data_IF_969609624646
#
_entry.id   IF_969609624646
#
_cell.length_a   1.000
_cell.length_b   1.000
_cell.length_c   1.000
_cell.angle_alpha   90.00
_cell.angle_beta   90.00
_cell.angle_gamma   90.00
#
_symmetry.space_group_name_H-M   'P 1'
#
loop_
_entity.id
_entity.type
_entity.pdbx_description
1 polymer ?
#
# COMPACT_ATOMS: atom_id res chain seq x y z
N UNK A 1 25.68 30.66 26.77
CA UNK A 1 24.60 30.54 25.71
C UNK A 1 24.41 29.00 25.32
N UNK A 2 24.12 28.12 25.72
CA UNK A 2 23.45 26.52 25.11
C UNK A 2 22.92 26.89 23.54
N UNK A 3 23.63 26.64 23.07
CA UNK A 3 22.74 26.22 21.58
C UNK A 3 22.20 24.78 21.14
N UNK A 4 20.51 24.33 21.47
CA UNK A 4 20.35 22.98 21.40
C UNK A 4 20.86 22.14 20.09
N UNK A 5 21.41 21.09 20.55
CA UNK A 5 21.85 20.17 19.73
C UNK A 5 20.44 20.00 18.72
N UNK A 6 19.84 20.22 17.66
CA UNK A 6 19.41 19.74 17.01
C UNK A 6 19.15 18.54 16.57
N UNK A 7 18.97 17.23 17.10
CA UNK A 7 18.87 15.87 16.93
C UNK A 7 18.16 15.46 16.02
N UNK A 8 18.66 15.59 14.30
CA UNK A 8 18.35 15.33 12.93
C UNK A 8 17.87 13.16 13.31
N UNK A 9 17.06 13.10 13.58
CA UNK A 9 16.33 11.78 13.47
C UNK A 9 16.56 11.65 12.00
N UNK A 10 17.59 11.33 11.51
CA UNK A 10 17.73 10.42 9.89
C UNK A 10 16.90 8.90 10.05
N UNK A 11 15.45 9.86 9.35
CA UNK A 11 14.94 8.75 8.92
C UNK A 11 15.31 7.21 7.75
N UNK A 12 15.69 6.73 7.91
CA UNK A 12 16.50 5.88 7.44
C UNK A 12 15.22 5.35 6.06
N UNK A 13 15.73 6.15 4.49
CA UNK A 13 14.05 5.46 3.54
C UNK A 13 14.66 4.20 2.95
N UNK A 14 13.81 3.53 2.67
CA UNK A 14 13.95 2.50 1.77
C UNK A 14 13.34 2.73 0.51
N UNK A 15 13.94 2.53 -0.24
CA UNK A 15 13.32 2.94 -2.15
C UNK A 15 13.58 1.36 -3.02
N UNK A 16 12.86 1.37 -3.87
CA UNK A 16 13.32 0.83 -5.21
C UNK A 16 12.95 1.35 -6.54
N UNK A 17 13.48 2.09 -7.57
CA UNK A 17 12.91 2.81 -8.29
C UNK A 17 12.10 2.11 -9.42
N UNK A 18 12.65 0.98 -9.69
CA UNK A 18 12.00 0.19 -10.21
C UNK A 18 10.59 -0.41 -10.27
N UNK A 19 10.19 -0.86 -9.32
CA UNK A 19 8.93 -0.93 -8.19
C UNK A 19 8.27 0.56 -8.43
N UNK A 20 8.72 1.45 -8.04
CA UNK A 20 8.65 3.02 -8.21
C UNK A 20 7.80 3.09 -6.71
N UNK A 21 8.18 2.81 -5.22
CA UNK A 21 8.09 2.81 -4.42
C UNK A 21 9.25 3.82 -3.29
N UNK A 22 8.65 4.25 -2.16
CA UNK A 22 9.50 4.91 -1.23
C UNK A 22 9.27 4.70 -0.04
N UNK A 23 9.79 4.45 1.38
CA UNK A 23 9.02 3.69 2.96
C UNK A 23 9.94 4.39 3.71
N UNK A 24 9.53 4.58 4.82
CA UNK A 24 10.20 4.77 5.98
C UNK A 24 10.82 3.58 6.88
N UNK A 25 11.74 3.57 7.11
CA UNK A 25 11.84 2.08 8.02
C UNK A 25 11.62 2.72 9.55
N UNK A 26 11.54 1.57 10.25
CA UNK A 26 11.38 2.19 11.69
C UNK A 26 12.72 2.08 12.22
N UNK A 27 12.60 2.77 13.21
CA UNK A 27 13.91 3.36 13.93
C UNK A 27 14.74 2.07 14.57
N UNK A 28 15.80 1.74 14.52
CA UNK A 28 16.35 0.23 14.87
C UNK A 28 16.67 -0.43 14.16
N UNK A 29 16.00 -0.32 12.81
CA UNK A 29 15.93 -1.35 11.80
C UNK A 29 16.81 -1.24 10.53
N UNK A 30 18.38 -2.09 10.98
CA UNK A 30 19.17 -2.10 10.01
C UNK A 30 19.06 -3.40 8.72
N UNK A 31 19.81 -2.57 7.64
CA UNK A 31 19.32 -3.65 6.86
C UNK A 31 20.26 -5.06 6.50
N UNK A 32 19.57 -5.97 6.17
CA UNK A 32 20.50 -7.49 6.15
C UNK A 32 20.50 -7.80 4.28
N UNK A 33 21.43 -8.39 4.67
CA UNK A 33 21.37 -9.37 3.27
C UNK A 33 20.63 -10.23 2.25
N UNK A 34 19.74 -9.96 1.56
CA UNK A 34 18.72 -10.59 0.78
C UNK A 34 18.25 -11.72 0.93
N UNK A 35 20.06 -12.70 0.89
CA UNK A 35 19.78 -14.04 0.86
C UNK A 35 19.56 -14.88 2.24
N UNK A 36 19.72 -13.92 3.50
CA UNK A 36 18.74 -14.51 4.90
C UNK A 36 17.68 -14.54 4.61
N UNK A 37 17.13 -14.05 3.73
CA UNK A 37 15.51 -13.88 3.39
C UNK A 37 14.90 -15.14 3.07
N UNK A 38 15.99 -15.98 2.26
CA UNK A 38 15.48 -17.48 1.61
C UNK A 38 14.57 -17.42 0.21
N UNK A 39 14.80 -16.01 -0.08
CA UNK A 39 13.50 -15.84 -1.37
C UNK A 39 14.27 -14.73 -2.70
N UNK A 40 13.83 -15.73 -4.04
CA UNK A 40 14.50 -14.88 -5.25
C UNK A 40 14.02 -13.49 -5.19
N UNK A 41 12.88 -13.73 -4.58
CA UNK A 41 12.27 -11.93 -4.86
C UNK A 41 12.04 -11.32 -4.37
N UNK A 42 13.03 -11.23 -3.08
CA UNK A 42 13.52 -10.41 -1.55
C UNK A 42 13.85 -9.16 -2.70
N UNK A 43 13.03 -7.89 -2.38
CA UNK A 43 14.18 -6.69 -3.05
C UNK A 43 15.07 -5.74 -2.04
N UNK A 44 14.45 -5.75 -0.43
CA UNK A 44 15.17 -5.49 0.54
C UNK A 44 14.77 -6.47 1.62
N UNK A 45 15.75 -6.46 2.84
CA UNK A 45 15.40 -6.82 4.17
C UNK A 45 15.91 -5.93 5.24
N UNK A 46 15.33 -6.11 6.37
CA UNK A 46 15.97 -5.44 7.50
C UNK A 46 15.18 -6.17 9.07
N UNK A 47 16.30 -6.16 9.46
CA UNK A 47 16.02 -6.47 11.07
C UNK A 47 16.40 -5.52 12.20
N UNK A 48 15.52 -5.70 12.92
CA UNK A 48 15.08 -4.47 14.46
C UNK A 48 15.08 -5.35 15.42
N UNK A 49 14.88 -4.43 16.27
CA UNK A 49 14.71 -5.20 17.84
C UNK A 49 13.32 -4.09 18.47
N UNK A 50 12.61 -3.61 17.45
CA UNK A 50 11.72 -2.92 18.05
C UNK A 50 11.94 -1.98 19.57
N UNK A 51 10.62 -2.13 20.11
CA UNK A 51 10.49 -0.70 20.96
C UNK A 51 11.08 -1.13 22.38
N UNK A 52 11.60 -3.05 22.77
CA UNK A 52 12.00 -3.89 23.76
C UNK A 52 12.86 -5.23 23.21
N UNK A 53 14.40 -4.76 23.60
CA UNK A 53 15.48 -5.29 22.67
C UNK A 53 15.96 -6.05 23.25
N UNK A 54 15.45 -6.65 24.50
CA UNK A 54 15.50 -7.73 25.25
C UNK A 54 14.53 -9.29 24.57
N UNK A 55 13.67 -8.87 23.82
CA UNK A 55 12.47 -9.39 23.65
C UNK A 55 11.93 -10.18 22.36
N UNK A 56 13.65 -10.48 21.42
CA UNK A 56 13.66 -10.83 20.46
C UNK A 56 13.51 -9.96 19.26
N UNK A 57 13.99 -10.18 17.57
CA UNK A 57 14.13 -9.37 16.44
C UNK A 57 12.96 -9.51 15.97
N UNK A 58 12.99 -8.39 15.24
CA UNK A 58 11.53 -8.29 14.20
C UNK A 58 12.16 -8.42 12.83
N UNK A 59 11.67 -8.81 11.86
CA UNK A 59 12.36 -8.99 10.41
C UNK A 59 11.69 -8.19 9.87
N UNK A 60 11.41 -7.31 8.24
CA UNK A 60 10.62 -6.45 7.41
C UNK A 60 11.52 -6.90 6.40
N UNK A 61 10.85 -7.73 5.26
CA UNK A 61 11.02 -7.46 4.21
C UNK A 61 10.42 -7.29 3.06
N UNK A 62 10.58 -6.82 2.37
CA UNK A 62 9.62 -6.71 1.13
C UNK A 62 9.94 -7.32 -0.31
N UNK A 63 9.04 -8.13 -0.71
CA UNK A 63 8.96 -9.36 -1.94
C UNK A 63 8.18 -8.58 -3.23
N UNK A 64 8.97 -8.92 -4.26
CA UNK A 64 8.25 -8.87 -4.94
C UNK A 64 7.36 -9.78 -5.82
N UNK A 65 6.31 -9.73 -6.56
CA UNK A 65 4.82 -10.68 -6.52
C UNK A 65 5.12 -11.02 -8.06
N UNK A 66 5.68 -10.52 -8.79
CA UNK A 66 5.75 -10.55 -10.38
C UNK A 66 4.01 -10.46 -11.11
N UNK A 67 3.15 -9.95 -10.50
CA UNK A 67 2.24 -9.61 -10.82
C UNK A 67 1.10 -8.21 -10.73
N UNK A 68 0.23 -8.29 -11.21
CA UNK A 68 -0.44 -7.17 -11.10
C UNK A 68 -1.72 -7.76 -9.75
N UNK A 69 -2.21 -7.21 -8.68
CA UNK A 69 -3.43 -7.39 -7.83
C UNK A 69 -4.81 -6.74 -8.46
N UNK A 70 -5.12 -7.45 -8.77
CA UNK A 70 -6.84 -7.40 -9.00
C UNK A 70 -7.88 -6.85 -7.80
N UNK A 71 -8.78 -6.18 -7.40
CA UNK A 71 -9.38 -5.78 -6.34
C UNK A 71 -10.07 -6.76 -5.77
N UNK A 72 -10.28 -7.71 -5.97
CA UNK A 72 -10.54 -8.96 -5.49
C UNK A 72 -10.14 -9.03 -4.24
N UNK A 73 -10.92 -9.04 -3.06
CA UNK A 73 -10.34 -9.24 -1.80
C UNK A 73 -10.05 -11.13 -1.77
N UNK A 74 -8.88 -11.58 -0.98
CA UNK A 74 -8.71 -13.06 -0.85
C UNK A 74 -10.27 -13.53 0.70
N UNK A 75 -10.37 -14.64 0.03
CA UNK A 75 -10.90 -15.22 0.75
C UNK A 75 -10.72 -15.98 1.83
N UNK A 76 -11.29 -16.07 3.27
CA UNK A 76 -10.72 -17.12 3.86
C UNK A 76 -10.28 -18.26 3.83
N UNK A 77 -11.25 -19.07 3.07
CA UNK A 77 -11.19 -20.31 2.41
C UNK A 77 -10.03 -20.48 1.66
N UNK A 78 -9.04 -20.09 0.89
CA UNK A 78 -8.03 -19.96 0.02
C UNK A 78 -7.04 -20.01 1.05
N UNK A 79 -6.94 -19.38 2.53
CA UNK A 79 -5.65 -19.22 2.94
C UNK A 79 -5.03 -20.67 3.42
N UNK A 80 -3.62 -21.00 3.58
CA UNK A 80 -3.19 -21.71 4.38
C UNK A 80 -3.56 -22.21 5.99
N UNK A 81 -4.00 -23.59 6.47
CA UNK A 81 -3.55 -23.69 8.10
C UNK A 81 -3.03 -22.78 8.47
N UNK A 82 -3.84 -22.62 9.70
CA UNK A 82 -3.62 -21.49 10.97
C UNK A 82 -3.19 -20.04 10.60
N UNK A 83 -3.74 -19.45 9.27
CA UNK A 83 -3.15 -18.00 8.96
C UNK A 83 -5.08 -17.55 9.08
N UNK A 84 -5.24 -16.07 8.96
CA UNK A 84 -5.90 -15.32 10.02
C UNK A 84 -5.85 -14.03 8.34
N UNK A 85 -7.48 -13.75 7.99
CA UNK A 85 -7.34 -12.57 7.08
C UNK A 85 -7.41 -11.77 7.66
N UNK A 86 -6.74 -10.37 7.31
CA UNK A 86 -6.96 -9.00 7.80
C UNK A 86 -6.73 -7.69 7.02
N UNK A 87 -7.42 -6.95 7.23
CA UNK A 87 -7.74 -5.85 6.34
C UNK A 87 -7.13 -4.81 6.88
N UNK A 88 -5.66 -3.91 6.31
CA UNK A 88 -5.16 -3.01 6.60
C UNK A 88 -5.14 -1.49 5.20
N UNK A 89 -4.60 -0.41 5.98
CA UNK A 89 -4.73 0.82 5.43
C UNK A 89 -3.42 0.98 4.61
N UNK A 90 -3.48 1.16 3.38
CA UNK A 90 -2.01 1.71 2.41
C UNK A 90 -2.77 2.89 1.44
N UNK A 91 -1.95 4.09 1.26
CA UNK A 91 -2.91 4.98 0.89
C UNK A 91 -3.90 5.61 0.39
N UNK A 92 -4.82 5.42 1.72
CA UNK A 92 -6.69 5.68 1.83
C UNK A 92 -7.08 4.40 1.13
N UNK A 93 -6.99 3.37 0.39
CA UNK A 93 -6.97 2.07 0.21
C UNK A 93 -7.27 0.94 1.18
N UNK A 94 -8.38 -0.11 1.88
CA UNK A 94 -8.19 -0.92 2.29
C UNK A 94 -8.15 -1.83 1.55
N UNK A 95 -6.49 -2.97 2.14
CA UNK A 95 -5.73 -4.08 1.10
C UNK A 95 -5.71 -5.38 2.22
N UNK A 96 -5.37 -6.39 1.65
CA UNK A 96 -5.33 -7.55 2.30
C UNK A 96 -4.05 -7.61 2.94
N UNK A 97 -4.64 -8.07 3.85
CA UNK A 97 -2.70 -8.75 4.54
C UNK A 97 -3.33 -10.40 5.67
N UNK A 98 -2.42 -11.37 5.35
CA UNK A 98 -2.56 -12.23 6.25
C UNK A 98 -1.56 -12.60 7.54
N UNK A 99 -2.07 -12.78 8.60
CA UNK A 99 -1.51 -13.36 9.67
C UNK A 99 -1.61 -14.86 10.04
N UNK A 100 0.05 -15.32 10.10
CA UNK A 100 0.38 -16.59 9.95
C UNK A 100 1.17 -16.58 11.35
N UNK A 101 0.70 -17.46 12.16
CA UNK A 101 1.72 -18.43 13.09
C UNK A 101 2.31 -19.22 13.09
N UNK A 102 3.24 -20.03 13.62
CA UNK A 102 4.65 -20.56 13.00
C UNK A 102 5.22 -21.09 14.22
N UNK A 103 5.59 -22.15 14.11
CA UNK A 103 6.70 -22.46 15.29
C UNK A 103 6.28 -23.75 16.59
N UNK A 104 7.12 -24.15 17.36
CA UNK A 104 6.43 -24.36 18.87
C UNK A 104 6.57 -23.57 19.83
N UNK A 105 6.03 -24.16 20.72
CA UNK A 105 6.20 -23.63 21.75
C UNK A 105 7.49 -23.12 22.46
N UNK A 106 7.58 -21.57 23.07
CA UNK A 106 8.52 -20.95 22.77
C UNK A 106 9.63 -20.28 21.64
N UNK A 107 9.39 -20.97 21.03
CA UNK A 107 10.21 -20.38 19.67
C UNK A 107 9.03 -19.89 18.33
N UNK A 108 7.61 -19.48 19.02
CA UNK A 108 6.59 -19.00 17.79
C UNK A 108 6.67 -17.86 17.60
N UNK A 109 6.99 -17.83 15.75
CA UNK A 109 6.54 -16.55 15.11
C UNK A 109 5.27 -16.07 14.51
N UNK A 110 5.34 -14.88 14.79
CA UNK A 110 4.02 -14.49 13.91
C UNK A 110 4.78 -13.66 12.88
N UNK A 111 4.22 -13.89 11.74
CA UNK A 111 4.15 -13.21 10.27
C UNK A 111 3.07 -12.65 9.69
N UNK A 112 3.06 -11.27 9.81
CA UNK A 112 2.09 -10.69 8.90
C UNK A 112 2.54 -10.65 7.24
N UNK A 113 1.96 -10.55 6.34
CA UNK A 113 2.02 -9.87 5.02
C UNK A 113 1.39 -9.06 4.44
N UNK A 114 1.07 -7.92 3.79
CA UNK A 114 0.33 -7.27 3.61
C UNK A 114 0.77 -7.19 1.62
N UNK A 115 -0.53 -7.05 1.20
CA UNK A 115 -0.02 -7.22 0.08
C UNK A 115 -0.36 -5.78 -0.96
N UNK A 116 0.35 -5.03 -1.43
CA UNK A 116 0.35 -3.57 -1.99
C UNK A 116 0.57 -3.86 -3.09
N UNK A 117 -0.63 -3.06 -3.98
CA UNK A 117 -0.78 -3.17 -5.59
C UNK A 117 -0.11 -2.07 -5.94
N UNK A 118 0.64 -2.06 -6.34
CA UNK A 118 1.65 -0.72 -7.05
C UNK A 118 1.35 -0.90 -8.83
N UNK A 119 1.37 0.21 -8.58
CA UNK A 119 0.65 0.31 -10.06
C UNK A 119 1.38 -0.43 -11.75
N UNK A 120 3.27 -0.94 -11.54
CA UNK A 120 3.67 -1.82 -12.46
C UNK A 120 3.68 -3.22 -11.97
N UNK A 121 3.78 -3.62 -10.76
CA UNK A 121 3.87 -4.87 -10.05
C UNK A 121 3.22 -4.85 -8.84
N UNK A 122 2.41 -5.88 -7.97
CA UNK A 122 2.80 -6.27 -6.79
C UNK A 122 3.81 -6.59 -5.70
N UNK A 123 3.52 -5.81 -4.69
CA UNK A 123 4.94 -6.50 -3.70
C UNK A 123 4.24 -6.66 -2.44
N UNK A 124 4.60 -7.86 -2.00
CA UNK A 124 4.60 -8.19 -0.44
C UNK A 124 5.77 -7.40 0.66
N UNK A 125 4.80 -6.74 1.89
CA UNK A 125 5.27 -6.13 2.75
C UNK A 125 5.08 -7.26 3.84
N UNK A 126 6.11 -7.96 4.38
CA UNK A 126 6.21 -8.62 5.15
C UNK A 126 7.28 -8.51 6.48
N UNK A 127 6.32 -8.97 7.99
CA UNK A 127 6.89 -8.14 9.19
C UNK A 127 6.70 -9.26 10.12
N UNK A 128 7.99 -9.97 10.41
CA UNK A 128 8.37 -11.21 11.47
C UNK A 128 8.40 -10.88 12.76
N UNK A 129 8.16 -11.72 13.63
CA UNK A 129 8.33 -11.14 14.93
C UNK A 129 7.57 -12.35 16.21
N UNK A 130 8.47 -12.04 17.61
CA UNK A 130 7.82 -13.49 18.26
C UNK A 130 6.51 -13.37 18.28
N UNK A 131 5.50 -14.53 18.45
CA UNK A 131 4.16 -14.40 18.98
C UNK A 131 3.98 -13.34 20.01
N UNK A 132 4.64 -13.64 21.02
CA UNK A 132 4.66 -13.01 22.14
C UNK A 132 4.28 -11.30 21.83
N UNK A 133 5.30 -11.12 21.33
CA UNK A 133 4.94 -9.43 20.58
C UNK A 133 4.12 -9.33 18.92
N UNK A 134 3.25 -9.88 18.80
CA UNK A 134 2.34 -9.37 17.61
C UNK A 134 1.69 -8.65 17.10
N UNK A 135 1.50 -7.89 18.48
CA UNK A 135 0.95 -6.75 18.42
C UNK A 135 1.86 -5.35 17.98
N UNK A 136 2.87 -5.76 18.32
CA UNK A 136 4.10 -4.77 17.76
C UNK A 136 4.65 -4.74 16.49
N UNK A 137 4.66 -6.11 16.11
CA UNK A 137 4.48 -6.60 14.84
C UNK A 137 3.54 -5.95 13.88
N UNK A 138 2.66 -5.73 14.24
CA UNK A 138 1.22 -5.50 13.35
C UNK A 138 1.18 -4.25 13.42
N UNK A 139 1.84 -2.99 14.37
CA UNK A 139 2.22 -2.09 14.67
C UNK A 139 3.07 -1.11 13.30
N UNK A 140 4.29 -2.30 13.88
CA UNK A 140 5.33 -1.86 12.70
C UNK A 140 5.16 -1.78 11.07
N UNK A 141 4.26 -3.44 11.28
CA UNK A 141 3.70 -3.16 9.35
C UNK A 141 2.84 -2.20 9.29
N UNK A 142 1.40 -1.46 10.23
CA UNK A 142 0.95 -0.64 10.04
C UNK A 142 1.40 0.99 9.74
N UNK A 143 2.87 1.10 10.15
CA UNK A 143 3.89 2.25 10.12
C UNK A 143 4.43 2.18 8.89
N UNK A 144 4.98 1.37 8.42
CA UNK A 144 5.62 1.13 7.51
C UNK A 144 4.80 1.15 5.74
N UNK A 145 3.72 0.91 6.26
CA UNK A 145 2.12 1.14 5.16
C UNK A 145 1.91 2.21 5.32
N UNK A 146 1.88 3.07 6.17
CA UNK A 146 1.84 4.61 6.23
C UNK A 146 2.44 5.55 6.00
N UNK A 147 4.14 4.80 6.01
CA UNK A 147 4.60 5.76 5.13
C UNK A 147 5.51 5.37 4.07
N UNK A 148 4.73 4.20 3.21
CA UNK A 148 5.33 3.36 1.73
C UNK A 148 4.70 4.42 0.78
N UNK A 149 4.98 5.26 0.17
CA UNK A 149 4.61 6.28 -1.28
C UNK A 149 4.88 4.96 -2.55
N UNK A 150 4.18 5.27 -3.42
CA UNK A 150 3.76 4.86 -4.58
C UNK A 150 2.76 5.06 -5.36
N UNK A 151 2.66 4.96 -6.36
CA UNK A 151 1.71 4.73 -7.34
C UNK A 151 1.00 3.53 -7.53
N UNK A 152 -0.35 3.66 -7.48
CA UNK A 152 -1.31 2.33 -7.99
C UNK A 152 -2.40 2.35 -9.09
N UNK A 153 -2.33 1.39 -9.52
CA UNK A 153 -3.61 1.59 -11.00
C UNK A 153 -5.00 1.24 -9.89
N UNK A 154 -5.15 1.08 -8.56
CA UNK A 154 -6.54 1.31 -7.45
C UNK A 154 -6.91 2.39 -7.56
N UNK A 155 -8.20 2.81 -8.12
CA UNK A 155 -8.67 3.93 -7.42
C UNK A 155 -9.35 4.11 -6.31
N UNK A 156 -8.96 5.24 -4.98
CA UNK A 156 -10.05 4.99 -4.40
C UNK A 156 -11.59 5.59 -4.66
N UNK A 157 -12.43 4.83 -3.49
CA UNK A 157 -13.77 5.38 -4.09
C UNK A 157 -14.51 6.46 -4.08
N UNK A 158 -13.60 7.62 -3.25
CA UNK A 158 -13.21 8.90 -3.92
C UNK A 158 -13.17 9.37 -5.46
N UNK A 159 -11.45 8.76 -5.89
CA UNK A 159 -10.91 9.23 -6.64
C UNK A 159 -12.03 8.38 -7.90
N UNK A 160 -12.90 7.17 -7.74
CA UNK A 160 -13.64 7.03 -8.88
C UNK A 160 -14.82 7.40 -9.07
N UNK A 161 -15.46 8.39 -8.00
CA UNK A 161 -16.74 9.19 -8.17
C UNK A 161 -16.59 10.63 -8.60
N UNK A 162 -15.19 11.00 -8.70
CA UNK A 162 -14.74 11.99 -8.83
C UNK A 162 -14.34 12.44 -10.73
N UNK A 163 -13.46 11.04 -11.15
CA UNK A 163 -13.96 10.30 -12.68
C UNK A 163 -14.83 9.99 -13.12
N UNK A 164 -15.96 9.77 -12.55
CA UNK A 164 -17.01 9.45 -13.48
C UNK A 164 -17.91 10.57 -13.31
N UNK A 165 -17.87 11.46 -12.16
CA UNK A 165 -18.21 12.63 -11.96
C UNK A 165 -17.99 13.86 -12.85
N UNK A 166 -16.67 13.70 -13.53
CA UNK A 166 -15.81 14.66 -14.79
C UNK A 166 -16.81 14.11 -15.98
N UNK A 167 -16.44 12.91 -16.42
CA UNK A 167 -17.06 12.48 -17.80
C UNK A 167 -18.18 12.52 -17.96
N UNK A 168 -19.43 12.16 -16.58
CA UNK A 168 -20.44 12.61 -16.91
C UNK A 168 -20.86 14.32 -16.87
N UNK A 169 -20.45 14.90 -16.49
CA UNK A 169 -20.46 16.25 -16.75
C UNK A 169 -20.12 16.91 -17.86
N UNK A 170 -19.14 16.49 -18.92
CA UNK A 170 -19.07 16.52 -20.33
C UNK A 170 -19.77 15.90 -20.99
N UNK A 171 -20.18 15.09 -20.82
CA UNK A 171 -21.05 14.65 -21.97
C UNK A 171 -22.51 15.49 -21.52
N UNK A 172 -22.71 15.79 -20.55
CA UNK A 172 -23.54 16.48 -20.54
C UNK A 172 -23.53 17.64 -21.09
N UNK A 173 -22.97 18.48 -20.64
CA UNK A 173 -22.02 19.76 -20.98
C UNK A 173 -22.45 19.94 -22.74
N UNK A 174 -21.75 18.73 -23.68
CA UNK A 174 -21.83 18.49 -24.96
C UNK A 174 -23.21 18.49 -25.38
N UNK A 175 -24.10 17.74 -24.36
CA UNK A 175 -25.57 17.75 -24.93
C UNK A 175 -26.22 19.10 -25.21
N UNK A 176 -25.98 19.69 -23.67
CA UNK A 176 -26.39 21.03 -23.62
C UNK A 176 -26.11 21.72 -25.08
N UNK A 177 -24.50 21.91 -25.16
CA UNK A 177 -24.26 22.57 -26.52
C UNK A 177 -24.93 22.41 -27.38
N UNK A 178 -24.95 20.89 -28.31
CA UNK A 178 -25.73 20.74 -29.42
C UNK A 178 -26.55 21.86 -29.22
N UNK A 179 -27.74 20.71 -28.05
CA UNK A 179 -29.05 21.74 -27.88
C UNK A 179 -29.02 22.89 -28.30
N UNK A 180 -28.56 23.72 -27.81
CA UNK A 180 -28.34 25.14 -28.03
C UNK A 180 -27.97 25.96 -29.40
N UNK A 181 -26.82 24.85 -29.91
CA UNK A 181 -26.66 25.34 -31.22
C UNK A 181 -28.03 24.69 -31.96
N UNK A 182 -28.73 23.87 -32.23
CA UNK A 182 -29.62 23.45 -32.30
C UNK A 182 -30.97 24.72 -32.79
N UNK A 183 -31.40 25.12 -31.25
CA UNK A 183 -31.81 25.55 -31.46
C UNK A 183 -31.80 27.27 -32.42
N UNK A 184 -30.87 27.88 -32.14
CA UNK A 184 -29.98 28.96 -33.01
C UNK A 184 -30.32 29.21 -34.06
N UNK A 185 -29.89 27.74 -34.69
CA UNK A 185 -29.88 27.45 -36.46
C UNK A 185 -31.30 27.67 -36.72
N UNK A 186 -32.38 26.83 -35.66
CA UNK A 186 -33.64 26.66 -36.10
C UNK A 186 -34.24 27.98 -36.26
N UNK A 187 -33.98 28.96 -35.23
CA UNK A 187 -34.55 30.40 -35.40
C UNK A 187 -33.87 31.06 -36.52
N UNK A 188 -32.91 31.31 -36.51
CA UNK A 188 -32.35 31.69 -37.83
C UNK A 188 -33.16 31.33 -39.80
N UNK A 189 -33.61 29.75 -39.23
CA UNK A 189 -33.78 29.61 -40.79
C UNK A 189 -35.41 30.15 -40.73
N UNK A 190 -36.17 29.99 -39.43
CA UNK A 190 -37.39 30.47 -39.34
C UNK A 190 -37.57 32.53 -39.42
N UNK A 191 -36.67 33.20 -39.78
CA UNK A 191 -36.14 34.17 -39.62
C UNK A 191 -35.48 34.65 -41.04
N UNK A 192 -35.10 33.46 -42.11
CA UNK A 192 -34.70 33.91 -43.48
C UNK A 192 -36.34 33.38 -44.24
N UNK A 193 -36.95 32.71 -43.91
CA UNK A 193 -38.04 32.34 -44.63
C UNK A 193 -39.44 33.08 -44.55
N UNK A 194 -39.44 34.50 -43.82
CA UNK A 194 -40.10 35.91 -43.90
C UNK A 194 -40.11 36.63 -44.67
#
# INVERSE_FOLDING_TARGET
MLVPAVLLLLLQAASNADLGYVMSLPEGFVAIPAEFAGGRDVVGCWAGEGSQSSQGTFFLCVQRMHATLGREHLKATDLPAKSQLLTVRWNGLDIDAIRTDTGQTGTAITVYTAQVPLRREAIQVIVAGPTARATEALAILNSVLGSLKGETNWLSSTARAGRVGTIVGWVIGIAIGLLVVRMVVARRRAQSSA
#
